data_IF_339437043700
#
_entry.id   IF_339437043700
#
_cell.length_a   1.000
_cell.length_b   1.000
_cell.length_c   1.000
_cell.angle_alpha   90.00
_cell.angle_beta   90.00
_cell.angle_gamma   90.00
#
_symmetry.space_group_name_H-M   'P 1'
#
loop_
_entity.id
_entity.type
_entity.pdbx_description
1 polymer ?
#
# COMPACT_ATOMS: atom_id res chain seq x y z
N UNK A 1 0.66 15.09 11.28
CA UNK A 1 0.41 13.90 10.60
C UNK A 1 0.45 13.67 9.04
N UNK A 2 1.61 12.78 8.96
CA UNK A 2 1.17 12.54 7.10
C UNK A 2 0.65 12.02 6.68
N UNK A 3 0.47 11.63 5.36
CA UNK A 3 -0.49 11.24 4.57
C UNK A 3 -0.62 9.30 4.73
N UNK A 4 0.77 8.91 4.98
CA UNK A 4 1.30 7.51 5.49
C UNK A 4 0.97 7.22 6.65
N UNK A 5 1.25 8.02 7.56
CA UNK A 5 0.80 7.87 8.93
C UNK A 5 -0.70 8.13 8.70
N UNK A 6 -1.82 8.62 7.94
CA UNK A 6 -3.39 8.49 7.80
C UNK A 6 -3.61 6.98 7.59
N UNK A 7 -3.03 6.43 6.22
CA UNK A 7 -3.10 5.12 5.55
C UNK A 7 -2.65 4.17 6.46
N UNK A 8 -1.61 4.13 7.18
CA UNK A 8 -1.07 3.16 8.17
C UNK A 8 -1.93 2.61 9.21
N UNK A 9 -2.87 3.84 10.23
CA UNK A 9 -3.92 3.54 11.37
C UNK A 9 -4.50 3.20 10.77
N UNK A 10 -5.55 3.17 9.20
CA UNK A 10 -6.40 1.98 8.60
C UNK A 10 -6.30 0.83 8.07
N UNK A 11 -4.97 0.73 7.55
CA UNK A 11 -4.46 -0.49 7.37
C UNK A 11 -4.02 -1.75 9.21
N UNK A 12 -3.70 -0.87 10.06
CA UNK A 12 -3.52 -1.53 11.43
C UNK A 12 -4.72 -1.98 11.76
N UNK A 13 -6.28 -1.12 11.13
CA UNK A 13 -7.58 -1.62 11.92
C UNK A 13 -8.07 -2.58 10.70
N UNK A 14 -7.48 -2.47 9.88
CA UNK A 14 -7.75 -3.89 8.97
C UNK A 14 -7.34 -5.28 9.35
N UNK A 15 -6.67 -4.79 9.56
CA UNK A 15 -5.41 -6.40 10.20
C UNK A 15 -5.48 -6.60 11.56
N UNK A 16 -6.03 -5.65 12.33
CA UNK A 16 -7.25 -6.10 13.71
C UNK A 16 -7.86 -7.03 13.71
N UNK A 17 -9.33 -6.60 12.45
CA UNK A 17 -10.61 -6.48 12.25
C UNK A 17 -10.30 -8.84 11.59
N UNK A 18 -9.14 -8.36 10.72
CA UNK A 18 -8.78 -9.53 9.95
C UNK A 18 -8.28 -10.59 10.96
N UNK A 19 -7.54 -10.24 12.10
CA UNK A 19 -7.09 -11.66 12.71
C UNK A 19 -8.30 -11.88 14.01
N UNK A 20 -9.18 -11.13 13.89
CA UNK A 20 -10.10 -11.23 14.84
C UNK A 20 -11.17 -12.35 13.90
N UNK A 21 -10.91 -12.30 12.75
CA UNK A 21 -11.91 -13.13 11.83
C UNK A 21 -10.82 -14.44 11.05
N UNK A 22 -9.79 -14.44 12.06
CA UNK A 22 -9.00 -15.78 11.38
C UNK A 22 -8.66 -15.08 9.59
N UNK A 23 -8.41 -14.57 9.43
CA UNK A 23 -8.75 -14.21 7.93
C UNK A 23 -6.34 -14.13 8.33
N UNK A 24 -6.00 -14.59 7.28
CA UNK A 24 -4.32 -14.51 7.19
C UNK A 24 -3.94 -12.71 6.64
N UNK A 25 -2.61 -12.44 6.93
CA UNK A 25 -2.38 -11.40 7.01
C UNK A 25 -2.05 -10.78 5.30
N UNK A 26 -1.18 -12.12 4.59
CA UNK A 26 -0.98 -12.03 3.60
C UNK A 26 -2.85 -11.90 2.44
N UNK A 27 -3.58 -12.42 2.55
CA UNK A 27 -4.68 -12.30 2.01
C UNK A 27 -5.08 -10.82 2.54
N UNK A 28 -5.29 -10.10 3.41
CA UNK A 28 -5.52 -8.52 3.86
C UNK A 28 -4.19 -7.74 3.14
N UNK A 29 -2.92 -8.04 3.15
CA UNK A 29 -1.88 -7.32 1.80
C UNK A 29 -1.90 -7.35 0.46
N UNK A 30 -3.00 -8.84 -0.06
CA UNK A 30 -3.19 -8.55 -1.63
C UNK A 30 -4.48 -7.77 -1.75
N UNK A 31 -5.30 -7.52 -0.69
CA UNK A 31 -7.02 -7.21 -1.09
C UNK A 31 -6.36 -5.18 -0.86
N UNK A 32 -5.06 -5.21 0.17
CA UNK A 32 -4.52 -3.66 0.32
C UNK A 32 -4.01 -2.98 -1.58
N UNK A 33 -3.00 -4.07 -1.61
CA UNK A 33 -3.14 -4.03 -3.49
C UNK A 33 -3.80 -3.85 -4.16
N UNK A 34 -4.28 -4.69 -4.10
CA UNK A 34 -5.86 -4.75 -5.18
C UNK A 34 -6.37 -3.40 -5.41
N UNK A 35 -6.49 -2.68 -4.30
CA UNK A 35 -7.31 -1.54 -3.72
C UNK A 35 -6.34 -0.36 -4.25
N UNK A 36 -4.74 -0.59 -4.15
CA UNK A 36 -4.05 0.46 -4.19
C UNK A 36 -4.18 0.79 -6.24
N UNK A 37 -3.82 -0.68 -6.67
CA UNK A 37 -3.96 -0.42 -8.25
C UNK A 37 -5.24 -0.44 -8.83
N UNK A 38 -6.48 -0.31 -7.60
CA UNK A 38 -7.97 0.07 -8.62
C UNK A 38 -7.60 1.79 -8.51
N UNK A 39 -7.05 2.49 -7.28
CA UNK A 39 -6.80 3.91 -7.52
C UNK A 39 -6.10 4.72 -8.60
N UNK A 40 -5.09 3.66 -8.85
CA UNK A 40 -3.95 4.15 -9.07
C UNK A 40 -4.21 4.13 -11.42
N UNK A 41 -5.32 3.55 -11.45
CA UNK A 41 -5.58 2.96 -12.55
C UNK A 41 -6.53 4.77 -13.17
N UNK A 42 -7.02 5.45 -12.50
CA UNK A 42 -7.50 6.22 -12.69
C UNK A 42 -6.96 7.41 -13.19
N UNK A 43 -5.71 7.26 -13.37
CA UNK A 43 -4.74 7.97 -13.77
C UNK A 43 -3.35 7.77 -14.58
N UNK A 44 -3.09 6.42 -14.40
CA UNK A 44 -1.99 6.13 -15.02
C UNK A 44 -1.84 4.96 -15.54
N UNK A 45 -0.39 4.47 -16.50
CA UNK A 45 -1.10 3.13 -17.23
C UNK A 45 -0.66 1.92 -16.33
N UNK A 46 -0.86 0.60 -16.87
CA UNK A 46 -0.34 -0.39 -16.49
C UNK A 46 0.82 -0.36 -16.19
N UNK A 47 1.84 0.08 -17.22
CA UNK A 47 3.53 0.05 -17.03
C UNK A 47 3.85 1.53 -15.81
N UNK A 48 3.28 2.54 -16.11
CA UNK A 48 3.95 3.26 -14.88
C UNK A 48 2.99 2.86 -13.72
N UNK A 49 2.43 2.36 -13.39
CA UNK A 49 1.92 1.52 -12.28
C UNK A 49 2.64 0.02 -11.69
N UNK A 50 3.49 -0.41 -12.53
CA UNK A 50 4.67 -1.60 -12.45
C UNK A 50 5.79 -1.06 -12.15
N UNK A 51 6.20 0.21 -12.52
CA UNK A 51 7.77 0.70 -12.06
C UNK A 51 7.29 1.52 -10.68
N UNK A 52 6.50 2.36 -10.61
CA UNK A 52 5.87 2.90 -9.21
C UNK A 52 5.88 1.43 -7.99
N UNK A 53 5.44 0.35 -8.30
CA UNK A 53 5.71 -0.24 -7.62
C UNK A 53 6.84 -1.80 -7.37
N UNK A 54 7.97 -1.52 -8.47
CA UNK A 54 8.95 -2.01 -8.48
C UNK A 54 9.89 -1.05 -7.51
N UNK A 55 9.74 0.14 -7.63
CA UNK A 55 10.17 1.39 -7.09
C UNK A 55 9.94 1.71 -5.23
N UNK A 56 8.51 1.43 -5.27
CA UNK A 56 8.45 1.07 -3.51
C UNK A 56 8.38 -0.09 -3.20
N UNK A 57 8.77 -1.24 -3.49
CA UNK A 57 9.39 -2.67 -3.10
C UNK A 57 10.81 -2.05 -2.54
N UNK A 58 11.72 -2.19 -3.91
CA UNK A 58 13.02 -1.88 -3.64
C UNK A 58 13.19 -0.38 -2.57
N UNK A 59 12.41 0.59 -2.44
CA UNK A 59 12.66 1.67 -1.38
C UNK A 59 11.72 1.53 -0.18
N UNK A 60 11.44 0.37 0.15
CA UNK A 60 10.30 0.19 1.29
C UNK A 60 11.37 0.31 2.55
N UNK A 61 11.71 1.44 3.37
CA UNK A 61 11.86 1.53 4.71
C UNK A 61 11.12 1.43 5.79
N UNK A 62 11.54 0.31 6.68
CA UNK A 62 10.39 0.01 7.71
C UNK A 62 9.83 1.54 8.56
N UNK A 63 11.36 2.31 8.38
CA UNK A 63 11.81 3.10 9.45
C UNK A 63 11.64 4.83 8.97
N UNK A 64 11.19 4.61 6.91
CA UNK A 64 11.04 6.03 6.44
C UNK A 64 9.90 6.13 5.49
N UNK A 65 9.02 7.10 5.48
CA UNK A 65 7.97 6.99 4.26
C UNK A 65 8.45 7.08 3.32
N UNK A 66 8.13 6.24 2.17
CA UNK A 66 8.29 6.34 1.06
C UNK A 66 8.00 7.82 0.12
N UNK A 67 9.14 8.66 0.10
CA UNK A 67 9.59 9.70 -0.64
C UNK A 67 8.79 9.52 -1.85
N UNK A 68 7.81 9.82 -2.51
CA UNK A 68 7.19 9.87 -3.69
C UNK A 68 7.73 11.15 -4.34
N UNK A 69 9.13 10.81 -4.70
CA UNK A 69 9.78 11.98 -6.11
C UNK A 69 9.11 11.24 -7.20
N UNK A 70 8.49 12.40 -7.77
CA UNK A 70 8.37 12.33 -8.86
C UNK A 70 9.39 13.15 -9.97
N UNK A 71 9.74 12.87 -11.31
CA UNK A 71 10.10 13.60 -12.07
C UNK A 71 9.70 15.25 -12.41
#
# INVERSE_FOLDING_TARGET
MSTHQLVARHVEAALSEAAASKIDEDVVARCLLSEAIRLFKHGRSNGDIAAELIAAADNLDEDSPLVFMRP
#
